data_IF_231990587562
#
_entry.id   IF_231990587562
#
_cell.length_a   1.000
_cell.length_b   1.000
_cell.length_c   1.000
_cell.angle_alpha   90.00
_cell.angle_beta   90.00
_cell.angle_gamma   90.00
#
_symmetry.space_group_name_H-M   'P 1'
#
loop_
_entity.id
_entity.type
_entity.pdbx_description
1 polymer ?
#
# COMPACT_ATOMS: atom_id res chain seq x y z
N UNK A 1 10.64 7.67 3.65
CA UNK A 1 9.92 6.65 4.01
C UNK A 1 9.88 5.69 3.30
N UNK A 2 10.15 4.66 4.34
CA UNK A 2 10.84 2.98 4.75
C UNK A 2 10.35 2.58 3.21
N UNK A 3 9.22 2.24 2.90
CA UNK A 3 8.84 1.18 1.75
C UNK A 3 8.62 1.92 0.54
N UNK A 4 9.02 3.44 0.14
CA UNK A 4 8.97 3.55 -0.94
C UNK A 4 9.67 3.16 -1.77
N UNK A 5 11.02 3.18 -1.16
CA UNK A 5 11.91 2.65 -2.54
C UNK A 5 11.66 1.14 -3.00
N UNK A 6 10.29 0.26 -2.78
CA UNK A 6 10.15 -0.71 -3.22
C UNK A 6 8.99 -0.97 -4.09
N UNK A 7 8.34 0.47 -4.14
CA UNK A 7 7.33 0.95 -5.29
C UNK A 7 7.88 0.66 -6.64
N UNK A 8 9.05 0.84 -6.78
CA UNK A 8 9.72 0.90 -8.51
C UNK A 8 9.78 -1.03 -8.63
N UNK A 9 9.56 -1.66 -7.74
CA UNK A 9 9.61 -3.34 -7.96
C UNK A 9 8.26 -3.83 -7.82
N UNK A 10 7.33 -2.93 -7.86
CA UNK A 10 6.08 -4.22 -7.86
C UNK A 10 5.67 -3.65 -10.13
N UNK A 11 4.72 -4.87 -10.02
CA UNK A 11 4.16 -4.14 -11.21
C UNK A 11 3.50 -3.26 -11.99
N UNK A 12 3.47 -2.67 -13.44
CA UNK A 12 3.73 -1.79 -13.75
C UNK A 12 1.74 -1.13 -13.03
N UNK A 13 1.07 -1.68 -13.22
CA UNK A 13 -0.54 -1.37 -12.68
C UNK A 13 -0.37 -1.40 -11.29
N UNK A 14 0.45 -1.61 -10.90
CA UNK A 14 0.26 -1.55 -8.68
C UNK A 14 1.51 -0.09 -9.23
N UNK A 15 2.12 -0.28 -9.41
CA UNK A 15 3.15 1.08 -9.54
C UNK A 15 2.35 2.52 -9.35
N UNK A 16 1.30 2.02 -10.84
CA UNK A 16 0.96 3.71 -10.99
C UNK A 16 -0.42 3.98 -10.33
N UNK A 17 -0.84 3.14 -9.97
CA UNK A 17 -1.85 2.78 -8.95
C UNK A 17 -1.72 3.39 -7.68
N UNK A 18 0.06 3.14 -6.93
CA UNK A 18 0.34 4.38 -5.67
C UNK A 18 0.44 5.38 -5.90
N UNK A 19 1.19 5.56 -7.11
CA UNK A 19 1.72 6.93 -7.58
C UNK A 19 0.69 7.86 -8.02
N UNK A 20 -0.44 7.61 -8.70
CA UNK A 20 -1.39 8.54 -8.47
C UNK A 20 -2.36 8.59 -7.02
N UNK A 21 -2.33 7.73 -6.43
CA UNK A 21 -3.19 7.74 -5.16
C UNK A 21 -2.05 8.68 -4.45
N UNK A 22 -1.05 8.74 -4.73
CA UNK A 22 -0.03 9.26 -3.87
C UNK A 22 0.26 10.72 -4.18
N UNK A 23 -0.61 11.54 -5.12
CA UNK A 23 -0.79 12.02 -5.74
C UNK A 23 0.86 12.71 -6.67
N UNK A 24 1.81 11.78 -6.73
CA UNK A 24 3.40 11.70 -7.37
C UNK A 24 3.08 11.43 -9.22
N UNK A 25 1.91 10.60 -9.47
CA UNK A 25 1.71 10.90 -10.87
C UNK A 25 0.29 11.42 -11.21
N UNK A 26 0.33 11.56 -12.50
CA UNK A 26 -1.20 12.21 -13.18
C UNK A 26 -2.16 10.84 -13.54
N UNK A 27 -3.37 10.78 -13.64
CA UNK A 27 -3.84 9.69 -13.94
C UNK A 27 -5.78 10.19 -13.42
N UNK A 28 -6.25 8.92 -13.80
CA UNK A 28 -7.84 9.02 -13.35
C UNK A 28 -7.54 8.53 -12.17
N UNK A 29 -8.21 8.29 -11.50
CA UNK A 29 -8.64 7.87 -9.58
C UNK A 29 -8.18 6.10 -10.48
N UNK A 30 -7.14 5.44 -9.29
CA UNK A 30 -7.52 4.17 -9.25
C UNK A 30 -8.49 3.47 -9.22
N UNK A 31 -8.71 2.35 -9.00
CA UNK A 31 -9.76 1.17 -8.75
C UNK A 31 -9.26 0.88 -7.04
N UNK A 32 -9.81 1.13 -6.26
CA UNK A 32 -9.27 0.79 -4.63
C UNK A 32 -8.96 -0.85 -4.38
N UNK A 33 -9.53 -1.76 -4.82
CA UNK A 33 -8.95 -2.90 -4.75
C UNK A 33 -7.54 -3.18 -5.24
N UNK A 34 -7.06 -2.51 -6.40
CA UNK A 34 -5.62 -2.51 -7.07
C UNK A 34 -4.75 -1.56 -6.34
N UNK A 35 -4.99 -0.37 -5.62
CA UNK A 35 -4.59 0.22 -4.31
C UNK A 35 -4.53 -0.77 -3.12
N UNK A 36 -5.61 -1.08 -2.80
CA UNK A 36 -5.33 -1.95 -1.83
C UNK A 36 -4.00 -3.71 -2.04
N UNK A 37 -4.01 -3.70 -3.11
CA UNK A 37 -3.37 -5.18 -3.72
C UNK A 37 -2.09 -4.44 -3.84
N UNK A 38 -1.82 -3.31 -4.39
CA UNK A 38 -0.67 -2.60 -4.51
C UNK A 38 0.32 -2.33 -3.26
N UNK A 39 -0.58 -1.77 -2.48
CA UNK A 39 -0.09 -2.05 -0.70
C UNK A 39 0.28 -2.91 -0.25
N UNK A 40 -0.60 -4.17 0.09
CA UNK A 40 -0.41 -5.29 -0.06
C UNK A 40 1.17 -5.90 -0.71
N UNK A 41 1.25 -5.80 -1.83
CA UNK A 41 2.51 -6.01 -2.39
C UNK A 41 4.14 -5.55 -2.37
N UNK A 42 3.47 -4.12 -1.89
CA UNK A 42 4.78 -3.52 -1.32
C UNK A 42 5.05 -4.03 0.05
N UNK A 43 4.34 -4.04 1.02
CA UNK A 43 4.26 -4.52 2.12
C UNK A 43 5.02 -5.97 1.87
N UNK A 44 4.75 -6.79 1.68
CA UNK A 44 5.20 -8.25 0.90
C UNK A 44 6.58 -7.96 0.10
N UNK A 45 7.21 -7.53 -0.72
CA UNK A 45 8.13 -7.49 -1.50
C UNK A 45 9.13 -6.13 -0.64
N UNK A 46 9.19 -6.06 0.24
CA UNK A 46 9.95 -5.23 1.64
C UNK A 46 9.77 -6.46 3.16
N UNK A 47 9.04 -7.19 3.27
CA UNK A 47 9.27 -8.34 4.25
C UNK A 47 10.23 -9.15 3.99
N UNK A 48 9.88 -9.35 2.24
CA UNK A 48 11.30 -10.47 1.46
C UNK A 48 12.65 -10.12 1.95
N UNK A 49 12.91 -8.47 2.29
CA UNK A 49 14.15 -8.56 2.41
C UNK A 49 14.68 -8.23 3.87
N UNK A 50 13.90 -8.27 4.78
CA UNK A 50 13.90 -8.38 6.27
C UNK A 50 12.33 -8.40 7.07
N UNK A 51 12.29 -8.78 8.32
CA UNK A 51 11.19 -9.01 8.81
C UNK A 51 10.25 -7.74 9.31
N UNK A 52 9.20 -7.30 9.27
CA UNK A 52 8.05 -6.02 9.24
C UNK A 52 7.54 -6.09 10.35
N UNK A 53 6.82 -5.16 11.02
CA UNK A 53 6.34 -4.94 11.79
C UNK A 53 6.03 -3.69 11.25
N UNK A 54 4.40 -3.50 11.25
CA UNK A 54 3.83 -2.06 11.31
C UNK A 54 2.62 -1.77 12.33
N UNK A 55 2.97 -0.78 12.90
CA UNK A 55 2.23 0.10 13.78
C UNK A 55 1.31 1.46 13.60
N UNK A 56 0.05 1.38 13.49
CA UNK A 56 -0.55 2.72 13.02
C UNK A 56 -0.97 3.13 14.39
N UNK A 57 -0.11 4.19 14.62
CA UNK A 57 -1.00 4.65 16.18
C UNK A 57 -2.14 6.37 15.39
N UNK A 58 -2.73 6.68 16.10
CA UNK A 58 -3.72 7.80 15.54
C UNK A 58 -4.71 7.41 14.96
N UNK A 59 -4.82 5.76 14.71
CA UNK A 59 -6.38 5.48 13.29
C UNK A 59 -7.38 5.81 13.64
N UNK A 60 -8.39 6.80 14.22
CA UNK A 60 -8.92 7.79 14.41
C UNK A 60 -9.20 8.76 13.56
N UNK A 61 -7.62 9.13 13.33
CA UNK A 61 -7.18 10.48 12.03
C UNK A 61 -7.40 9.85 10.42
N UNK A 62 -7.22 8.63 10.53
CA UNK A 62 -7.62 8.09 9.07
C UNK A 62 -8.44 8.37 8.45
N UNK A 63 -8.53 8.71 6.87
CA UNK A 63 -9.48 8.88 6.41
C UNK A 63 -10.12 7.16 6.19
N UNK A 64 -10.98 7.53 5.82
CA UNK A 64 -12.14 5.97 5.48
C UNK A 64 -11.46 5.25 4.55
N UNK A 65 -10.69 5.60 3.55
CA UNK A 65 -10.18 5.23 2.42
C UNK A 65 -9.00 4.26 2.87
N UNK A 66 -8.10 4.93 3.67
CA UNK A 66 -6.63 4.84 4.20
C UNK A 66 -7.21 3.31 4.81
N UNK A 67 -8.03 3.49 6.05
CA UNK A 67 -8.81 1.93 7.12
C UNK A 67 -8.93 1.25 6.10
N UNK A 68 -9.89 1.22 5.21
CA UNK A 68 -9.84 0.31 4.31
C UNK A 68 -9.18 -0.52 4.07
N UNK A 69 -7.84 -0.03 2.96
CA UNK A 69 -7.03 -0.26 2.59
C UNK A 69 -5.97 -1.20 3.59
N UNK A 70 -6.23 -0.66 4.82
CA UNK A 70 -5.20 -1.40 5.85
C UNK A 70 -5.61 -2.32 6.17
N UNK A 71 -7.54 -2.63 6.71
CA UNK A 71 -8.14 -3.55 6.50
C UNK A 71 -8.09 -4.62 5.84
N UNK A 72 -7.75 -4.33 4.32
CA UNK A 72 -7.83 -5.54 3.45
C UNK A 72 -6.32 -6.41 3.51
N UNK A 73 -5.46 -5.23 3.76
CA UNK A 73 -4.01 -6.11 3.64
C UNK A 73 -3.83 -6.82 4.87
N UNK A 74 -4.46 -6.05 6.01
CA UNK A 74 -4.27 -7.19 7.25
C UNK A 74 -4.75 -8.41 7.24
N UNK A 75 -5.99 -8.62 6.88
CA UNK A 75 -6.85 -9.65 6.48
C UNK A 75 -6.10 -10.73 5.30
N UNK A 76 -5.67 -10.28 4.46
CA UNK A 76 -4.60 -11.31 3.49
C UNK A 76 -3.12 -11.27 4.53
N UNK A 77 -2.35 -10.55 5.02
CA UNK A 77 -1.23 -11.37 5.63
C UNK A 77 -1.48 -12.45 6.56
N UNK A 78 -1.29 -13.83 6.35
CA UNK A 78 -1.51 -15.17 6.92
C UNK A 78 -0.54 -14.92 8.37
N UNK A 79 -0.93 -14.65 9.67
CA UNK A 79 -0.32 -15.64 10.29
C UNK A 79 0.03 -16.63 10.67
#
# INVERSE_FOLDING_TARGET
APLLGHVDALPEPQRRALNVAFGRGAGSAPDRFLVGLAVLSLIATAAEHRPLLAIVDDAQWLDQVSVQTLAFVARRLLA
#
